data_IF_540409860023
#
_entry.id   IF_540409860023
#
_cell.length_a   1.000
_cell.length_b   1.000
_cell.length_c   1.000
_cell.angle_alpha   90.00
_cell.angle_beta   90.00
_cell.angle_gamma   90.00
#
_symmetry.space_group_name_H-M   'P 1'
#
loop_
_entity.id
_entity.type
_entity.pdbx_description
1 polymer ?
#
# COMPACT_ATOMS: atom_id res chain seq x y z
N UNK A 1 5.60 -20.03 2.69
CA UNK A 1 5.48 -18.10 2.18
C UNK A 1 3.85 -17.89 2.84
N UNK A 2 4.07 -17.10 3.61
CA UNK A 2 2.35 -16.19 4.22
C UNK A 2 1.92 -15.44 2.61
N UNK A 3 0.27 -14.93 3.07
CA UNK A 3 0.12 -13.70 2.01
C UNK A 3 0.72 -12.77 2.70
N UNK A 4 0.98 -12.47 3.58
CA UNK A 4 1.88 -11.27 3.72
C UNK A 4 3.07 -11.06 3.35
N UNK A 5 4.02 -11.80 3.48
CA UNK A 5 5.19 -11.97 2.81
C UNK A 5 5.77 -11.94 1.53
N UNK A 6 4.58 -12.66 0.74
CA UNK A 6 3.86 -12.27 -0.70
C UNK A 6 3.53 -10.72 -1.28
N UNK A 7 2.81 -10.23 -0.68
CA UNK A 7 2.58 -9.29 -0.76
C UNK A 7 3.27 -8.02 -0.61
N UNK A 8 4.27 -8.39 0.59
CA UNK A 8 5.60 -7.51 0.71
C UNK A 8 6.14 -7.91 -0.28
N UNK A 9 7.21 -8.38 -0.76
CA UNK A 9 7.98 -9.03 -1.81
C UNK A 9 7.41 -8.26 -3.01
N UNK A 10 5.71 -8.16 -3.66
CA UNK A 10 5.12 -7.90 -4.39
C UNK A 10 5.35 -6.28 -4.47
N UNK A 11 4.94 -5.56 -3.07
CA UNK A 11 4.62 -4.51 -2.78
C UNK A 11 6.41 -3.81 -3.57
N UNK A 12 7.53 -4.53 -2.63
CA UNK A 12 8.40 -4.13 -3.02
C UNK A 12 9.21 -4.33 -4.27
N UNK A 13 8.58 -5.60 -5.47
CA UNK A 13 9.12 -5.89 -6.48
C UNK A 13 8.57 -4.36 -7.00
N UNK A 14 7.38 -3.92 -7.36
CA UNK A 14 6.82 -2.90 -8.11
C UNK A 14 6.80 -1.44 -7.68
N UNK A 15 7.08 -1.44 -6.51
CA UNK A 15 7.29 0.58 -5.94
C UNK A 15 8.75 0.34 -5.07
N UNK A 16 9.63 -0.37 -5.75
CA UNK A 16 10.91 -0.52 -5.46
C UNK A 16 12.03 0.79 -4.62
N UNK A 17 11.17 2.13 -5.24
CA UNK A 17 12.05 3.15 -4.49
C UNK A 17 10.91 3.98 -3.36
N UNK A 18 10.15 2.82 -2.78
CA UNK A 18 9.57 3.09 -1.26
C UNK A 18 10.23 2.90 -0.31
N UNK A 19 11.05 1.78 -0.29
CA UNK A 19 12.30 1.43 0.69
C UNK A 19 11.88 0.95 1.56
N UNK A 20 12.47 0.22 2.10
CA UNK A 20 12.06 -1.19 3.67
C UNK A 20 10.72 -0.41 4.13
N UNK A 21 10.34 -0.89 4.02
CA UNK A 21 8.77 -1.44 4.31
C UNK A 21 7.99 -2.12 5.70
N UNK A 22 7.51 -2.16 6.58
CA UNK A 22 6.86 -2.80 7.63
C UNK A 22 5.56 -2.83 7.17
N UNK A 23 4.80 -4.41 6.82
CA UNK A 23 3.85 -4.43 6.31
C UNK A 23 2.51 -5.41 7.14
N UNK A 24 1.20 -4.39 7.70
CA UNK A 24 0.51 -5.35 8.03
C UNK A 24 -0.68 -5.48 7.64
N UNK A 25 -1.63 -6.17 7.82
CA UNK A 25 -2.94 -6.49 7.47
C UNK A 25 -4.25 -6.50 8.46
N UNK A 26 -5.38 -5.62 8.39
CA UNK A 26 -6.71 -5.43 8.89
C UNK A 26 -7.32 -6.39 8.25
N UNK A 27 -7.59 -7.28 8.68
CA UNK A 27 -8.76 -8.30 8.40
C UNK A 27 -10.04 -7.56 7.98
N UNK A 28 -10.79 -7.36 8.86
CA UNK A 28 -12.23 -6.39 9.49
C UNK A 28 -12.17 -5.45 8.50
N UNK A 29 -11.04 -4.77 8.47
CA UNK A 29 -11.71 -3.47 7.71
C UNK A 29 -10.76 -3.55 6.19
N UNK A 30 -10.14 -4.81 5.90
CA UNK A 30 -9.65 -4.81 4.76
C UNK A 30 -8.02 -3.65 3.88
N UNK A 31 -7.66 -3.56 5.28
CA UNK A 31 -7.20 -2.59 5.21
C UNK A 31 -5.37 -3.00 4.92
N UNK A 32 -4.49 -2.60 4.55
CA UNK A 32 -3.18 -2.63 4.40
C UNK A 32 -1.91 -1.38 5.20
N UNK A 33 -1.86 -1.96 6.27
CA UNK A 33 -0.60 -0.65 6.77
C UNK A 33 0.78 -1.12 6.33
N UNK A 34 1.03 0.22 5.59
CA UNK A 34 2.78 0.01 5.30
C UNK A 34 3.20 1.01 6.03
N UNK A 35 3.90 0.45 6.93
CA UNK A 35 5.04 1.86 8.11
C UNK A 35 6.08 2.05 6.89
N UNK A 36 7.01 3.14 7.20
CA UNK A 36 7.83 3.46 5.96
C UNK A 36 8.75 4.17 7.18
N UNK A 37 9.92 3.94 7.36
CA UNK A 37 11.08 4.50 8.32
C UNK A 37 11.32 6.12 7.73
N UNK A 38 11.17 5.41 6.33
CA UNK A 38 12.14 6.85 5.97
C UNK A 38 11.31 7.91 5.39
N UNK A 39 11.33 9.12 6.25
CA UNK A 39 10.18 10.22 5.44
C UNK A 39 10.71 10.96 4.29
N UNK A 40 12.29 10.56 3.64
CA UNK A 40 12.73 11.10 2.49
C UNK A 40 11.74 10.33 0.84
N UNK A 41 11.09 9.64 1.37
CA UNK A 41 9.96 9.03 0.08
C UNK A 41 8.31 9.00 0.53
N UNK A 42 8.43 10.39 1.08
CA UNK A 42 7.45 10.36 1.34
C UNK A 42 6.36 10.80 -0.01
N UNK A 43 7.03 12.00 -1.05
CA UNK A 43 7.53 12.17 -2.39
C UNK A 43 6.90 11.42 -3.42
N UNK A 44 8.00 10.47 -2.97
CA UNK A 44 7.89 9.44 -4.54
C UNK A 44 6.50 8.30 -3.63
N UNK A 45 5.88 8.26 -2.32
CA UNK A 45 4.66 7.34 -2.48
C UNK A 45 3.45 7.90 -2.97
N UNK A 46 3.71 9.34 -2.73
CA UNK A 46 2.29 10.49 -2.92
C UNK A 46 2.82 10.50 -4.70
N UNK A 47 3.52 10.11 -5.61
CA UNK A 47 3.72 10.28 -6.79
C UNK A 47 3.11 8.88 -7.17
N UNK A 48 3.46 7.80 -6.60
CA UNK A 48 2.51 6.60 -6.59
C UNK A 48 1.56 6.01 -6.71
N UNK A 49 0.95 6.94 -5.61
CA UNK A 49 -0.42 6.60 -4.67
C UNK A 49 -1.71 6.63 -5.66
N UNK A 50 -1.30 6.59 -7.25
CA UNK A 50 -2.35 6.82 -8.27
C UNK A 50 -2.20 4.99 -8.38
N UNK A 51 -1.05 4.46 -9.07
CA UNK A 51 -0.75 3.00 -9.17
C UNK A 51 -1.18 2.51 -8.38
N UNK A 52 -0.79 2.81 -6.79
CA UNK A 52 -1.29 1.95 -5.97
C UNK A 52 -3.00 1.21 -5.52
N UNK A 53 -3.59 2.88 -5.50
CA UNK A 53 -4.89 2.79 -6.07
C UNK A 53 -6.01 2.24 -6.64
N UNK A 54 -4.56 1.45 -7.84
CA UNK A 54 -5.29 0.24 -8.97
C UNK A 54 -4.93 -0.70 -8.76
N UNK A 55 -4.15 -1.24 -7.75
CA UNK A 55 -3.78 -2.86 -7.11
C UNK A 55 -5.06 -3.36 -6.29
N UNK A 56 -5.82 -3.90 -7.72
CA UNK A 56 -7.17 -5.01 -7.83
C UNK A 56 -6.52 -6.04 -6.45
N UNK A 57 -6.33 -6.65 -5.32
CA UNK A 57 -5.88 -6.98 -5.02
C UNK A 57 -6.94 -7.80 -3.20
N UNK A 58 -7.98 -7.07 -3.81
CA UNK A 58 -9.14 -7.62 -2.83
C UNK A 58 -9.10 -6.49 -1.42
N UNK A 59 -8.50 -5.43 -1.15
CA UNK A 59 -8.31 -4.70 0.11
C UNK A 59 -9.21 -3.90 -0.23
N UNK A 60 -9.49 -2.60 0.59
CA UNK A 60 -10.43 -1.26 0.84
C UNK A 60 -9.53 -0.28 0.38
N UNK A 61 -8.65 -0.14 0.81
CA UNK A 61 -7.23 0.60 1.21
C UNK A 61 -6.32 0.63 1.60
N UNK A 62 -5.10 1.65 1.80
CA UNK A 62 -3.60 1.24 1.96
C UNK A 62 -3.61 2.31 2.82
N UNK A 63 -2.81 2.46 4.14
CA UNK A 63 -2.52 3.66 4.76
C UNK A 63 -1.24 3.34 5.21
N UNK A 64 -0.30 4.57 5.04
CA UNK A 64 0.91 4.82 4.85
C UNK A 64 1.65 5.36 6.08
N UNK A 65 2.18 5.20 6.55
CA UNK A 65 2.61 5.52 8.09
C UNK A 65 3.68 5.83 7.80
N UNK A 66 4.24 6.89 8.37
CA UNK A 66 5.91 7.47 8.46
C UNK A 66 6.04 8.36 9.46
N UNK A 67 7.40 8.75 10.34
CA UNK A 67 7.54 8.92 11.78
C UNK A 67 7.45 10.55 11.29
N UNK A 68 7.12 11.27 12.15
CA UNK A 68 7.03 12.70 11.99
C UNK A 68 5.57 13.25 10.90
N UNK A 69 4.74 12.29 10.01
CA UNK A 69 4.01 12.97 9.35
C UNK A 69 2.61 12.42 9.51
N UNK A 70 1.62 13.18 8.69
CA UNK A 70 0.10 12.44 9.15
C UNK A 70 -0.08 11.40 7.96
N UNK A 71 -0.32 10.21 8.72
CA UNK A 71 -0.82 9.19 7.53
C UNK A 71 -1.33 9.89 5.84
N UNK A 72 -0.90 8.60 5.18
CA UNK A 72 -1.20 8.92 3.36
C UNK A 72 -2.56 7.82 3.64
N UNK A 73 -4.06 8.10 3.23
CA UNK A 73 -4.52 6.84 2.82
C UNK A 73 -5.02 7.17 1.69
N UNK A 74 -4.66 6.00 0.73
CA UNK A 74 -4.92 5.28 -0.53
C UNK A 74 -5.95 4.77 -0.86
N UNK A 75 -7.32 5.12 -0.58
CA UNK A 75 -8.63 3.98 -0.92
C UNK A 75 -8.45 3.51 -2.61
N UNK A 76 -9.10 2.42 -2.52
CA UNK A 76 -8.81 1.22 -3.65
C UNK A 76 -10.21 1.91 -4.86
N UNK A 77 -9.38 2.41 -6.07
CA UNK A 77 -10.27 2.41 -7.32
C UNK A 77 -10.83 1.42 -7.71
N UNK A 78 -12.44 1.02 -7.32
CA UNK A 78 -12.75 -0.33 -7.70
C UNK A 78 -13.04 -0.12 -9.46
N UNK A 79 -12.29 -0.75 -9.60
CA UNK A 79 -12.38 -1.40 -11.11
C UNK A 79 -13.93 -1.93 -11.33
N UNK A 80 -14.96 -0.96 -11.98
CA UNK A 80 -16.11 -1.57 -12.15
C UNK A 80 -16.57 -2.76 -13.19
N UNK A 81 -15.36 -3.58 -13.62
CA UNK A 81 -15.43 -4.25 -14.36
C UNK A 81 -15.55 -5.92 -14.13
N UNK A 82 -15.99 -6.08 -13.31
CA UNK A 82 -15.79 -7.74 -12.69
C UNK A 82 -17.38 -8.23 -12.67
N UNK A 83 -17.84 -7.11 -12.91
CA UNK A 83 -19.76 -8.00 -13.09
C UNK A 83 -19.86 -7.79 -14.51
N UNK A 84 -19.62 -9.30 -14.90
CA UNK A 84 -20.37 -9.56 -16.20
C UNK A 84 -20.02 -11.40 -15.90
#
# INVERSE_FOLDING_TARGET
>A
MTCLQLLSEFIAFKFPWWGVCHISFKHEIRTVYIYNENPSKRAIILRDAREVARLDIGVDQFVIMQPGYSEIMIPMIANKDFKN
#
